data_IF_590375544644
#
_entry.id   IF_590375544644
#
_cell.length_a   1.000
_cell.length_b   1.000
_cell.length_c   1.000
_cell.angle_alpha   90.00
_cell.angle_beta   90.00
_cell.angle_gamma   90.00
#
_symmetry.space_group_name_H-M   'P 1'
#
loop_
_entity.id
_entity.type
_entity.pdbx_description
1 polymer ?
#
# COMPACT_ATOMS: atom_id res chain seq x y z
N UNK A 1 -13.66 -22.84 -13.11
CA UNK A 1 -12.07 -23.24 -13.93
C UNK A 1 -10.70 -23.01 -12.82
N UNK A 2 -9.89 -23.86 -12.65
CA UNK A 2 -8.77 -24.48 -11.94
C UNK A 2 -7.73 -23.46 -12.07
N UNK A 3 -7.66 -22.05 -11.40
CA UNK A 3 -6.55 -20.72 -11.43
C UNK A 3 -5.10 -21.42 -12.04
N UNK A 4 -4.50 -20.72 -13.22
CA UNK A 4 -3.16 -21.15 -13.11
C UNK A 4 -2.65 -20.15 -12.29
N UNK A 5 -1.73 -20.49 -11.94
CA UNK A 5 -0.52 -19.94 -10.39
C UNK A 5 0.12 -19.14 -11.40
N UNK A 6 0.64 -17.81 -11.61
CA UNK A 6 1.21 -17.38 -12.89
C UNK A 6 1.85 -16.31 -11.23
N UNK A 7 3.31 -16.88 -12.06
CA UNK A 7 4.51 -16.16 -10.77
C UNK A 7 5.14 -15.12 -11.81
N UNK A 8 5.32 -13.53 -11.37
CA UNK A 8 6.16 -12.81 -12.02
C UNK A 8 7.99 -12.85 -11.78
N UNK A 9 8.71 -13.03 -12.29
CA UNK A 9 10.00 -13.08 -12.53
C UNK A 9 10.59 -12.31 -13.09
N UNK A 10 11.58 -10.97 -12.59
CA UNK A 10 12.01 -10.06 -13.27
C UNK A 10 13.71 -10.68 -13.35
N UNK A 11 13.89 -10.54 -14.63
CA UNK A 11 14.87 -11.25 -15.18
C UNK A 11 15.75 -10.06 -14.86
N UNK A 12 17.18 -9.58 -15.01
CA UNK A 12 18.40 -8.54 -14.76
C UNK A 12 18.25 -7.75 -16.63
N UNK A 13 18.11 -6.20 -16.18
CA UNK A 13 18.70 -5.90 -17.79
C UNK A 13 19.99 -6.08 -18.41
N UNK A 14 20.13 -6.55 -19.69
CA UNK A 14 21.05 -6.66 -20.15
C UNK A 14 22.25 -5.24 -20.13
N UNK A 15 23.65 -5.61 -20.17
CA UNK A 15 24.40 -4.30 -19.59
C UNK A 15 24.35 -3.74 -21.14
N UNK A 16 23.86 -3.84 -22.34
CA UNK A 16 23.66 -3.22 -23.78
C UNK A 16 22.39 -2.01 -23.67
N UNK A 17 21.06 -2.48 -22.64
CA UNK A 17 20.11 -1.97 -22.49
C UNK A 17 20.34 -0.89 -21.70
N UNK A 18 21.09 -1.27 -20.58
CA UNK A 18 21.18 -0.14 -19.16
C UNK A 18 22.24 1.28 -19.70
N UNK A 19 23.35 0.70 -20.73
CA UNK A 19 23.83 1.56 -20.83
C UNK A 19 23.34 2.57 -21.83
N UNK A 20 22.55 1.94 -22.64
CA UNK A 20 21.41 2.64 -23.77
C UNK A 20 20.74 3.54 -23.34
N UNK A 21 20.30 3.32 -21.92
CA UNK A 21 18.85 4.33 -21.28
C UNK A 21 19.92 5.56 -20.69
N UNK A 22 21.15 5.04 -20.53
CA UNK A 22 21.95 5.81 -19.37
C UNK A 22 22.11 7.25 -20.89
N UNK A 23 22.96 6.41 -21.64
CA UNK A 23 23.05 7.23 -22.25
C UNK A 23 22.21 8.65 -23.08
N UNK A 24 20.63 7.98 -23.38
CA UNK A 24 19.45 8.48 -23.96
C UNK A 24 19.16 9.16 -23.16
N UNK A 25 19.25 9.17 -21.98
CA UNK A 25 18.70 9.61 -20.76
C UNK A 25 17.25 9.23 -20.57
N UNK A 26 17.24 8.20 -20.46
CA UNK A 26 15.59 8.05 -20.35
C UNK A 26 15.57 7.68 -18.52
N UNK A 27 14.64 8.25 -18.34
CA UNK A 27 13.90 8.28 -16.75
C UNK A 27 12.58 6.94 -16.84
N UNK A 28 12.87 6.04 -15.79
CA UNK A 28 11.53 5.12 -15.47
C UNK A 28 10.04 5.71 -14.89
N UNK A 29 9.23 5.74 -15.74
CA UNK A 29 7.98 6.24 -15.17
C UNK A 29 7.18 6.66 -13.60
N UNK A 30 7.23 6.72 -13.22
CA UNK A 30 6.60 7.07 -11.50
C UNK A 30 5.83 5.26 -11.48
N UNK A 31 6.48 4.64 -10.32
CA UNK A 31 6.22 3.57 -10.40
C UNK A 31 4.58 3.29 -9.35
N UNK A 32 4.18 2.62 -8.95
CA UNK A 32 2.57 2.43 -8.00
C UNK A 32 3.37 3.36 -6.94
N UNK A 33 4.89 2.78 -6.06
CA UNK A 33 4.95 3.39 -4.44
C UNK A 33 5.36 4.66 -5.02
N UNK A 34 5.65 5.49 -6.19
CA UNK A 34 5.72 6.68 -5.92
C UNK A 34 4.59 8.08 -5.96
N UNK A 35 3.53 7.17 -6.04
CA UNK A 35 1.93 7.49 -5.50
C UNK A 35 2.02 7.74 -4.18
N UNK A 36 2.58 6.90 -3.63
CA UNK A 36 2.40 6.28 -2.17
C UNK A 36 3.29 7.12 -1.11
N UNK A 37 4.02 8.26 -1.77
CA UNK A 37 4.77 8.80 -1.02
C UNK A 37 4.06 9.52 -0.02
N UNK A 38 4.92 9.00 1.28
CA UNK A 38 4.26 9.79 2.41
C UNK A 38 4.36 11.62 2.60
N UNK A 39 3.40 11.99 2.16
CA UNK A 39 3.25 13.54 2.17
C UNK A 39 3.73 13.73 3.62
N UNK A 40 4.93 14.14 3.81
CA UNK A 40 5.34 14.99 4.92
C UNK A 40 4.22 15.52 5.90
N UNK A 41 4.06 15.14 7.03
CA UNK A 41 2.79 15.32 7.65
C UNK A 41 3.21 17.02 8.06
N UNK A 42 2.26 17.72 7.57
CA UNK A 42 2.20 19.42 7.33
C UNK A 42 2.27 19.52 8.76
N UNK A 43 3.12 20.38 9.62
CA UNK A 43 3.18 21.27 10.78
C UNK A 43 2.06 21.75 10.91
N UNK A 44 0.69 21.59 10.28
CA UNK A 44 -0.45 22.20 10.75
C UNK A 44 -1.58 20.96 11.34
N UNK A 45 -1.13 20.14 10.90
CA UNK A 45 -1.96 19.24 11.95
C UNK A 45 -2.05 18.92 13.02
N UNK A 46 -1.12 20.16 13.87
CA UNK A 46 -1.58 20.73 15.30
C UNK A 46 -2.16 21.97 15.48
N UNK A 47 -3.06 22.10 14.64
CA UNK A 47 -3.50 23.54 14.46
C UNK A 47 -4.75 23.31 15.90
N UNK A 48 -4.81 23.62 16.74
CA UNK A 48 -5.75 23.21 17.67
C UNK A 48 -7.05 23.79 17.11
N UNK A 49 -7.94 22.76 17.55
CA UNK A 49 -9.24 23.11 16.90
C UNK A 49 -10.11 24.38 17.66
N UNK A 50 -10.22 24.93 16.25
CA UNK A 50 -10.96 26.59 16.54
C UNK A 50 -12.00 26.20 17.81
N UNK A 51 -12.27 27.53 18.16
CA UNK A 51 -13.21 27.25 19.47
C UNK A 51 -14.68 27.76 19.26
N UNK A 52 -14.87 27.35 17.54
CA UNK A 52 -16.39 26.98 16.97
C UNK A 52 -16.20 25.45 16.84
N UNK A 53 -15.12 24.96 16.58
CA UNK A 53 -15.24 23.24 16.20
C UNK A 53 -14.83 22.56 17.98
N UNK A 54 -14.29 22.99 18.46
CA UNK A 54 -15.18 22.43 19.55
C UNK A 54 -16.25 21.81 20.69
N UNK A 55 -16.39 20.58 20.71
CA UNK A 55 -17.73 20.18 21.39
C UNK A 55 -18.34 21.37 22.53
N UNK A 56 -19.71 21.64 22.36
CA UNK A 56 -20.73 21.83 23.30
C UNK A 56 -20.36 21.14 24.45
N UNK A 57 -19.97 21.41 25.55
CA UNK A 57 -20.22 20.55 27.18
C UNK A 57 -21.45 20.91 27.83
N UNK A 58 -22.28 19.90 28.12
CA UNK A 58 -23.57 20.49 28.80
C UNK A 58 -23.01 19.30 30.51
N UNK A 59 -23.24 19.99 31.43
CA UNK A 59 -23.17 19.34 32.79
C UNK A 59 -24.27 19.36 33.06
N UNK A 60 -24.17 17.98 33.88
CA UNK A 60 -24.88 17.32 34.43
C UNK A 60 -25.63 18.01 36.40
N UNK A 61 -26.88 17.67 36.54
CA UNK A 61 -27.80 18.27 37.67
C UNK A 61 -26.58 18.16 38.99
N UNK A 62 -25.20 17.20 39.02
CA UNK A 62 -24.46 17.06 40.06
C UNK A 62 -23.25 17.75 40.11
N UNK A 63 -22.74 18.88 38.41
CA UNK A 63 -21.47 19.03 38.83
C UNK A 63 -21.45 20.68 38.42
N UNK A 64 -20.62 21.03 39.32
CA UNK A 64 -20.75 22.57 38.73
C UNK A 64 -19.84 23.00 38.25
N UNK A 65 -19.73 24.08 37.68
CA UNK A 65 -19.12 24.75 36.29
C UNK A 65 -17.18 24.60 36.85
N UNK A 66 -17.43 25.24 38.76
CA UNK A 66 -16.11 25.25 38.81
C UNK A 66 -15.51 23.64 38.46
N UNK A 67 -15.84 22.76 39.44
CA UNK A 67 -15.53 21.69 39.27
C UNK A 67 -15.07 20.71 37.87
N UNK A 68 -15.77 20.92 37.10
CA UNK A 68 -15.74 21.14 35.66
C UNK A 68 -14.63 21.25 34.83
N UNK A 69 -14.40 22.87 35.32
CA UNK A 69 -13.31 23.46 34.70
C UNK A 69 -11.93 23.23 35.25
N UNK A 70 -12.02 22.87 36.37
CA UNK A 70 -10.91 22.46 37.37
C UNK A 70 -10.88 21.29 36.47
N UNK A 71 -11.27 20.50 36.43
CA UNK A 71 -10.88 18.99 35.92
C UNK A 71 -10.54 18.59 34.28
N UNK A 72 -11.28 19.41 33.56
CA UNK A 72 -10.45 20.05 32.43
C UNK A 72 -8.79 20.83 32.34
N UNK A 73 -9.13 21.87 33.04
CA UNK A 73 -7.59 22.25 33.40
C UNK A 73 -6.55 21.07 33.41
N UNK A 74 -6.55 19.94 34.50
CA UNK A 74 -5.74 19.51 34.68
C UNK A 74 -5.30 18.30 34.07
N UNK A 75 -6.44 18.25 33.49
CA UNK A 75 -6.51 17.10 31.92
C UNK A 75 -5.45 17.27 31.08
N UNK A 76 -5.95 18.83 30.79
CA UNK A 76 -4.82 19.48 29.81
C UNK A 76 -3.30 19.73 29.85
N UNK A 77 -2.99 19.89 31.38
CA UNK A 77 -1.68 19.77 31.82
C UNK A 77 -1.16 18.71 31.55
N UNK A 78 -1.86 17.85 32.38
CA UNK A 78 -1.11 15.87 31.85
C UNK A 78 -1.17 15.43 30.62
N UNK A 79 -2.06 16.25 29.96
CA UNK A 79 -1.64 15.87 28.00
C UNK A 79 -0.50 16.74 27.74
N UNK A 80 -0.27 17.86 27.63
CA UNK A 80 1.06 18.44 27.78
C UNK A 80 2.34 17.89 28.08
N UNK A 81 2.30 17.21 29.34
CA UNK A 81 3.46 16.83 29.56
C UNK A 81 3.47 15.50 29.33
N UNK A 82 2.87 14.84 28.85
CA UNK A 82 2.84 13.43 27.98
C UNK A 82 3.46 13.95 26.65
N UNK A 83 2.59 14.92 25.94
CA UNK A 83 3.02 15.29 24.60
C UNK A 83 4.55 15.69 24.70
N UNK A 84 5.16 16.40 25.15
CA UNK A 84 6.54 17.14 25.55
C UNK A 84 7.75 15.67 26.15
N UNK A 85 6.94 14.50 26.51
CA UNK A 85 8.18 13.21 26.76
C UNK A 85 7.91 12.21 25.66
N UNK A 86 7.15 12.60 24.65
CA UNK A 86 7.08 11.50 23.79
C UNK A 86 7.21 12.03 22.40
N UNK A 87 8.08 14.02 22.44
CA UNK A 87 8.82 14.55 21.45
C UNK A 87 10.33 14.00 21.60
N UNK A 88 10.29 13.87 22.99
CA UNK A 88 12.27 13.70 23.72
C UNK A 88 12.41 12.30 23.39
N UNK A 89 11.51 11.77 23.13
CA UNK A 89 12.15 9.66 23.01
C UNK A 89 12.43 9.82 21.40
N UNK A 90 11.82 10.67 20.60
CA UNK A 90 11.72 10.26 19.06
C UNK A 90 13.15 10.93 18.59
N UNK A 91 13.47 11.42 19.24
CA UNK A 91 14.98 12.67 18.88
C UNK A 91 16.24 11.58 19.18
N UNK A 92 15.60 11.24 20.27
CA UNK A 92 16.72 9.73 20.50
C UNK A 92 17.10 8.80 19.77
N UNK A 93 16.10 7.89 18.82
CA UNK A 93 16.55 7.07 18.13
C UNK A 93 17.07 7.41 16.65
N UNK A 94 17.01 8.86 16.06
CA UNK A 94 17.52 9.40 14.88
C UNK A 94 19.19 9.26 15.06
N UNK A 95 19.70 9.46 16.76
CA UNK A 95 21.41 9.93 16.72
C UNK A 95 21.65 8.16 16.89
N UNK A 96 21.17 7.05 16.93
CA UNK A 96 21.60 5.50 17.11
C UNK A 96 22.04 4.85 15.92
N UNK A 97 21.15 5.54 14.47
CA UNK A 97 21.65 4.94 13.14
C UNK A 97 22.79 5.46 12.59
N UNK A 98 23.28 6.46 13.14
CA UNK A 98 24.81 6.75 12.16
C UNK A 98 25.70 6.42 12.62
N UNK A 99 26.22 5.22 13.42
CA UNK A 99 27.48 4.93 14.37
C UNK A 99 27.54 3.19 14.47
N UNK A 100 27.07 2.76 13.28
CA UNK A 100 27.06 1.05 13.84
C UNK A 100 28.04 0.25 11.74
N UNK A 101 29.24 0.07 11.99
CA UNK A 101 29.87 -0.18 11.19
C UNK A 101 29.60 -1.68 10.46
N UNK A 102 29.65 -2.32 9.15
CA UNK A 102 29.48 -3.33 8.95
C UNK A 102 29.59 -4.31 9.88
N UNK A 103 29.06 -5.48 10.16
CA UNK A 103 28.91 -6.42 10.31
C UNK A 103 28.35 -7.65 9.78
N UNK A 104 28.54 -8.88 9.00
CA UNK A 104 28.24 -10.14 7.71
C UNK A 104 27.36 -10.66 8.89
N UNK A 105 25.91 -11.17 8.93
CA UNK A 105 25.42 -11.80 9.24
C UNK A 105 24.41 -12.70 7.96
N UNK A 106 25.63 -13.13 7.53
CA UNK A 106 25.54 -14.39 6.12
C UNK A 106 24.88 -15.68 6.95
N UNK A 107 23.37 -15.33 7.22
CA UNK A 107 22.71 -16.71 7.57
C UNK A 107 22.71 -17.83 6.55
N UNK A 108 23.83 -18.72 6.34
CA UNK A 108 24.18 -19.73 5.57
C UNK A 108 22.72 -20.91 6.22
N UNK A 109 21.75 -20.61 5.61
CA UNK A 109 20.45 -21.70 5.79
C UNK A 109 19.99 -22.16 4.21
N UNK A 110 21.04 -23.14 4.05
CA UNK A 110 20.25 -23.46 2.82
C UNK A 110 19.36 -24.51 3.03
N UNK A 111 17.97 -24.13 2.92
CA UNK A 111 16.87 -25.07 3.20
C UNK A 111 16.27 -26.09 2.24
N UNK A 112 16.67 -27.24 2.53
CA UNK A 112 16.32 -28.20 1.86
C UNK A 112 15.21 -29.22 2.36
N UNK A 113 14.40 -29.04 1.04
CA UNK A 113 13.19 -29.20 1.45
C UNK A 113 13.02 -30.89 1.20
N UNK A 114 13.59 -31.75 2.21
CA UNK A 114 12.48 -33.14 2.35
C UNK A 114 11.52 -33.21 1.75
N UNK A 115 11.35 -34.05 0.41
CA UNK A 115 9.29 -34.60 0.23
C UNK A 115 9.22 -35.53 1.38
N UNK A 116 7.90 -35.31 1.55
CA UNK A 116 7.33 -36.37 2.42
C UNK A 116 7.13 -37.92 1.66
N UNK A 117 7.38 -38.54 2.18
CA UNK A 117 7.21 -39.98 1.60
C UNK A 117 5.80 -40.56 1.96
N UNK A 118 5.25 -40.50 0.33
CA UNK A 118 3.97 -40.87 0.44
C UNK A 118 3.24 -42.15 0.59
N UNK A 119 2.81 -42.14 2.28
CA UNK A 119 1.99 -43.22 2.55
C UNK A 119 1.06 -44.07 1.38
N UNK A 120 1.78 -45.19 1.15
CA UNK A 120 1.06 -46.23 0.25
C UNK A 120 -0.63 -46.66 1.13
N UNK A 121 -1.58 -46.03 0.50
CA UNK A 121 -3.33 -46.45 1.01
C UNK A 121 -2.62 -47.44 -0.11
N UNK A 122 -3.32 -48.46 -0.01
CA UNK A 122 -3.38 -49.68 -0.86
C UNK A 122 -4.62 -48.82 -1.90
N UNK A 123 -4.41 -49.45 -3.23
CA UNK A 123 -5.91 -49.07 -4.31
C UNK A 123 -5.81 -47.83 -5.15
N UNK A 124 -5.65 -47.82 -6.05
CA UNK A 124 -6.43 -47.68 -7.49
C UNK A 124 -5.62 -46.88 -8.36
N UNK A 125 -5.34 -47.96 -9.27
CA UNK A 125 -5.32 -48.05 -10.70
C UNK A 125 -5.02 -46.98 -11.74
N UNK A 126 -4.18 -47.38 -12.65
CA UNK A 126 -3.72 -46.87 -14.50
C UNK A 126 -4.50 -46.36 -15.18
N UNK A 127 -4.66 -44.95 -15.52
CA UNK A 127 -5.08 -44.88 -16.83
C UNK A 127 -4.52 -43.56 -17.53
N UNK A 128 -3.78 -44.28 -19.25
CA UNK A 128 -3.40 -43.62 -20.23
C UNK A 128 -4.36 -43.17 -21.07
N UNK A 129 -4.57 -41.84 -20.71
CA UNK A 129 -5.30 -41.93 -22.66
C UNK A 129 -5.56 -40.18 -22.88
N UNK A 130 -4.70 -40.24 -24.65
CA UNK A 130 -4.83 -39.13 -25.36
C UNK A 130 -6.22 -38.81 -25.67
N UNK A 131 -6.15 -37.73 -25.94
CA UNK A 131 -7.25 -37.05 -26.73
C UNK A 131 -7.32 -35.51 -27.33
N UNK A 132 -8.18 -35.39 -27.87
CA UNK A 132 -7.63 -34.10 -29.00
C UNK A 132 -8.01 -32.68 -28.85
N UNK A 133 -7.30 -32.14 -29.50
CA UNK A 133 -7.66 -30.65 -29.58
C UNK A 133 -8.97 -29.89 -30.17
N UNK A 134 -10.23 -30.07 -29.75
CA UNK A 134 -11.16 -29.29 -30.91
C UNK A 134 -11.38 -27.72 -30.23
N UNK A 135 -10.70 -26.98 -31.71
CA UNK A 135 -10.66 -25.50 -31.70
C UNK A 135 -12.44 -25.26 -31.25
N UNK A 136 -12.70 -24.24 -29.90
CA UNK A 136 -14.40 -23.55 -29.75
C UNK A 136 -14.43 -22.48 -30.28
N UNK A 137 -14.91 -22.23 -31.19
CA UNK A 137 -14.99 -20.55 -31.52
C UNK A 137 -16.22 -20.12 -30.74
N UNK A 138 -16.33 -18.98 -30.05
CA UNK A 138 -16.81 -18.31 -29.17
C UNK A 138 -18.06 -17.82 -30.03
N UNK A 139 -19.23 -17.76 -29.43
CA UNK A 139 -20.62 -18.15 -29.91
C UNK A 139 -21.06 -15.65 -29.53
N UNK A 140 -20.20 -15.25 -29.34
CA UNK A 140 -20.70 -14.22 -29.28
C UNK A 140 -21.27 -13.11 -30.50
N UNK A 141 -21.98 -12.47 -30.91
CA UNK A 141 -22.18 -11.41 -31.77
C UNK A 141 -21.42 -10.44 -32.01
N UNK A 142 -20.98 -9.60 -32.64
CA UNK A 142 -19.97 -9.03 -32.89
C UNK A 142 -20.95 -7.83 -33.06
N UNK A 143 -20.64 -6.63 -31.93
CA UNK A 143 -21.53 -5.36 -31.43
C UNK A 143 -21.37 -4.28 -33.33
N UNK A 144 -22.16 -3.67 -33.88
CA UNK A 144 -21.72 -3.07 -35.34
C UNK A 144 -21.97 -1.89 -35.09
N UNK A 145 -21.87 -0.78 -33.79
CA UNK A 145 -22.69 0.08 -33.82
C UNK A 145 -21.24 1.15 -33.98
N UNK A 146 -21.51 2.10 -34.35
CA UNK A 146 -20.48 2.94 -35.06
C UNK A 146 -20.34 3.99 -33.93
N UNK A 147 -21.45 4.36 -33.30
CA UNK A 147 -21.51 5.65 -32.59
C UNK A 147 -21.25 5.32 -31.15
N UNK A 148 -20.68 4.34 -30.75
CA UNK A 148 -20.52 4.43 -28.60
C UNK A 148 -19.76 5.63 -28.37
N UNK A 149 -19.62 6.36 -29.04
CA UNK A 149 -18.41 8.01 -29.14
C UNK A 149 -19.20 8.99 -29.66
N UNK A 150 -20.59 9.59 -29.05
CA UNK A 150 -20.76 10.84 -29.26
C UNK A 150 -20.06 12.03 -28.45
N UNK A 151 -18.71 12.39 -28.55
CA UNK A 151 -18.62 13.02 -28.17
C UNK A 151 -18.82 14.80 -29.19
N UNK A 152 -19.92 15.12 -28.23
CA UNK A 152 -20.57 16.37 -28.50
C UNK A 152 -19.96 17.41 -29.76
N UNK A 153 -20.53 16.93 -31.13
CA UNK A 153 -20.93 17.92 -31.96
C UNK A 153 -21.19 19.25 -31.78
N UNK A 154 -20.18 19.97 -31.07
CA UNK A 154 -20.26 21.49 -30.98
C UNK A 154 -19.99 22.21 -32.51
N UNK A 155 -20.92 22.07 -32.98
CA UNK A 155 -21.58 23.00 -34.23
C UNK A 155 -22.52 23.81 -33.99
N UNK A 156 -22.23 24.96 -34.39
CA UNK A 156 -22.92 26.03 -34.37
C UNK A 156 -24.67 25.92 -34.70
N UNK A 157 -25.25 27.03 -33.28
CA UNK A 157 -26.38 27.64 -33.74
C UNK A 157 -26.28 28.92 -32.24
N UNK A 158 -26.04 30.10 -32.60
CA UNK A 158 -26.97 31.00 -32.10
C UNK A 158 -26.60 32.30 -32.85
N UNK A 159 -27.47 32.69 -33.74
CA UNK A 159 -27.99 34.26 -33.93
C UNK A 159 -27.48 35.22 -32.90
#
# INVERSE_FOLDING_TARGET
>A
MAGRKIQYVQQETPSFIKNFKAQVGYKEPDNVESKFEKLEKSSNEEEEDRDGEKPVVILGSNVSEQEANEFLAKEREEEEEEEDEESEEQDHEAKRSSKVENKDNKQEGKFVFKKPTKRKSEESRKDDRKKQKEKQKSSSKAVKNASLLSFGDDEEEED
#
